data_IF_325615513476
#
_entry.id   IF_325615513476
#
_cell.length_a   1.000
_cell.length_b   1.000
_cell.length_c   1.000
_cell.angle_alpha   90.00
_cell.angle_beta   90.00
_cell.angle_gamma   90.00
#
_symmetry.space_group_name_H-M   'P 1'
#
loop_
_entity.id
_entity.type
_entity.pdbx_description
1 polymer ?
#
# COMPACT_ATOMS: atom_id res chain seq x y z
N UNK A 1 21.75 29.59 45.43
CA UNK A 1 21.40 29.59 43.97
C UNK A 1 20.81 27.89 44.35
N UNK A 2 19.06 29.02 43.45
CA UNK A 2 18.36 27.10 43.45
C UNK A 2 19.31 26.46 41.94
N UNK A 3 19.37 25.27 42.55
CA UNK A 3 20.02 24.46 41.28
C UNK A 3 18.86 23.47 40.39
N UNK A 4 18.51 23.77 38.94
CA UNK A 4 17.70 23.12 38.70
C UNK A 4 19.00 21.28 38.19
N UNK A 5 18.20 20.31 38.14
CA UNK A 5 18.27 19.04 37.68
C UNK A 5 17.86 18.33 36.70
N UNK A 6 18.56 17.89 35.69
CA UNK A 6 17.71 17.46 34.75
C UNK A 6 17.28 18.36 33.79
N UNK A 7 16.67 19.86 33.49
CA UNK A 7 16.01 20.45 33.16
C UNK A 7 16.36 20.21 31.41
N UNK A 8 17.39 20.20 31.19
CA UNK A 8 18.41 20.32 29.45
C UNK A 8 18.15 18.81 29.45
N UNK A 9 17.95 17.46 29.93
CA UNK A 9 18.00 16.40 29.99
C UNK A 9 16.25 16.22 29.19
N UNK A 10 15.26 16.90 29.71
CA UNK A 10 13.66 16.98 29.66
C UNK A 10 13.51 17.32 28.20
N UNK A 11 13.92 18.66 28.32
CA UNK A 11 14.02 19.57 26.90
C UNK A 11 14.49 18.97 25.85
N UNK A 12 15.75 18.23 25.62
CA UNK A 12 16.17 17.53 24.55
C UNK A 12 15.29 16.20 24.26
N UNK A 13 14.49 15.59 25.27
CA UNK A 13 13.47 14.66 24.81
C UNK A 13 12.39 15.22 24.53
N UNK A 14 11.92 16.37 24.91
CA UNK A 14 10.70 16.92 24.69
C UNK A 14 11.07 17.52 22.52
N UNK A 15 12.35 17.94 22.55
CA UNK A 15 12.53 18.64 21.09
C UNK A 15 12.85 17.31 20.09
N UNK A 16 12.77 16.30 20.52
CA UNK A 16 12.52 14.55 19.61
C UNK A 16 11.67 14.62 19.34
N UNK A 17 10.60 14.69 20.33
CA UNK A 17 9.31 14.21 19.64
C UNK A 17 8.60 15.35 19.00
N UNK A 18 8.89 16.55 19.11
CA UNK A 18 8.61 17.88 18.63
C UNK A 18 8.92 18.04 17.02
N UNK A 19 10.09 17.41 17.00
CA UNK A 19 10.64 17.23 15.80
C UNK A 19 10.28 16.32 15.04
N UNK A 20 9.39 15.15 15.42
CA UNK A 20 8.55 13.88 14.78
C UNK A 20 7.29 14.79 14.20
N UNK A 21 6.65 15.80 15.35
CA UNK A 21 5.18 16.37 15.36
C UNK A 21 5.16 17.81 14.07
N UNK A 22 6.12 18.07 13.28
CA UNK A 22 6.41 19.07 12.38
C UNK A 22 5.44 18.83 11.63
N UNK A 23 4.65 20.25 11.35
CA UNK A 23 3.78 19.81 10.07
C UNK A 23 2.48 19.79 10.72
N UNK A 24 2.08 19.11 12.20
CA UNK A 24 0.90 19.18 12.72
C UNK A 24 0.01 19.97 12.56
N UNK A 25 -1.00 20.28 13.08
CA UNK A 25 -1.90 20.95 13.15
C UNK A 25 -1.72 21.38 14.81
N UNK A 26 -2.36 22.74 14.61
CA UNK A 26 -2.52 23.33 16.27
C UNK A 26 -1.43 22.56 17.27
N UNK A 27 -1.89 22.61 18.50
CA UNK A 27 -1.25 22.43 19.31
C UNK A 27 -0.50 20.82 19.54
N UNK A 28 -1.02 20.55 18.24
CA UNK A 28 0.13 18.86 18.09
C UNK A 28 1.41 18.99 16.95
N UNK A 29 1.62 20.28 17.29
CA UNK A 29 3.15 20.98 16.92
C UNK A 29 3.81 21.45 17.35
N UNK A 30 3.28 21.96 18.79
CA UNK A 30 3.61 22.89 19.74
C UNK A 30 3.72 22.31 21.16
N UNK A 31 2.93 21.52 21.31
CA UNK A 31 2.77 21.61 23.02
C UNK A 31 3.23 19.81 22.84
N UNK A 32 3.80 19.98 23.75
CA UNK A 32 4.61 17.90 24.20
C UNK A 32 3.61 16.96 24.48
N UNK A 33 2.76 17.61 24.90
CA UNK A 33 1.76 16.59 25.88
C UNK A 33 1.35 16.16 24.46
N UNK A 34 0.71 16.73 24.11
CA UNK A 34 -0.63 16.82 22.80
C UNK A 34 0.22 15.88 21.52
N UNK A 35 1.35 16.52 21.28
CA UNK A 35 2.76 15.80 20.12
C UNK A 35 2.87 14.81 20.61
N UNK A 36 3.70 14.10 21.51
CA UNK A 36 3.38 13.05 22.28
C UNK A 36 2.19 11.92 21.79
N UNK A 37 1.47 12.17 21.97
CA UNK A 37 0.32 11.40 21.85
C UNK A 37 0.18 10.96 20.19
N UNK A 38 0.25 12.27 19.61
CA UNK A 38 0.30 12.32 18.14
C UNK A 38 0.99 11.53 17.42
N UNK A 39 2.36 11.41 17.88
CA UNK A 39 3.73 10.92 17.11
C UNK A 39 3.08 9.35 17.90
N UNK A 40 3.03 9.02 18.78
CA UNK A 40 2.62 7.52 19.17
C UNK A 40 1.89 6.92 18.26
N UNK A 41 0.65 7.28 18.29
CA UNK A 41 -0.26 7.39 16.97
C UNK A 41 0.17 7.22 15.80
N UNK A 42 1.04 8.17 15.36
CA UNK A 42 1.62 7.91 14.11
C UNK A 42 1.88 7.08 13.66
N UNK A 43 3.27 6.49 14.57
CA UNK A 43 4.18 5.43 14.20
C UNK A 43 3.57 4.24 14.18
N UNK A 44 2.64 3.83 15.35
CA UNK A 44 1.51 3.13 15.29
C UNK A 44 0.84 2.68 13.87
N UNK A 45 0.25 3.72 13.17
CA UNK A 45 -0.61 3.58 12.36
C UNK A 45 0.42 3.06 10.94
N UNK A 46 1.59 3.88 11.11
CA UNK A 46 2.76 3.61 9.75
C UNK A 46 3.51 2.07 10.32
N UNK A 47 3.42 1.50 11.03
CA UNK A 47 3.34 -0.04 11.23
C UNK A 47 2.64 -0.54 10.40
N UNK A 48 1.06 -0.11 11.07
CA UNK A 48 0.15 -1.33 10.87
C UNK A 48 -0.02 -1.03 9.05
N UNK A 49 -0.07 0.00 8.61
CA UNK A 49 0.35 0.90 7.11
C UNK A 49 1.14 0.09 6.57
N UNK A 50 2.59 -0.07 6.76
CA UNK A 50 3.71 -0.94 5.75
C UNK A 50 3.02 -2.43 5.90
N UNK A 51 2.28 -2.97 6.99
CA UNK A 51 1.64 -4.51 6.59
C UNK A 51 0.88 -4.65 5.84
N UNK A 52 -0.23 -3.26 6.17
CA UNK A 52 -1.23 -3.52 4.82
C UNK A 52 -1.05 -3.03 3.41
N UNK A 53 0.43 -2.66 3.09
CA UNK A 53 0.68 -2.00 1.71
C UNK A 53 0.73 -3.26 0.61
N UNK A 54 1.02 -4.41 1.17
CA UNK A 54 1.10 -5.85 0.07
C UNK A 54 -0.32 -5.96 -0.33
N UNK A 55 -1.34 -6.11 0.85
CA UNK A 55 -3.17 -6.57 0.44
C UNK A 55 -3.30 -5.12 -0.10
N UNK A 56 -3.36 -3.54 -0.09
CA UNK A 56 -3.59 -2.91 -0.93
C UNK A 56 -3.23 -2.87 -2.63
N UNK A 57 -2.15 -2.86 -2.51
CA UNK A 57 -1.35 -3.47 -3.79
C UNK A 57 -1.64 -4.54 -4.66
N UNK A 58 -2.30 -5.50 -3.95
CA UNK A 58 -2.61 -6.89 -4.51
C UNK A 58 -4.36 -6.35 -4.67
N UNK A 59 -4.81 -5.80 -4.11
CA UNK A 59 -6.31 -5.11 -4.58
C UNK A 59 -6.50 -4.85 -5.78
N UNK A 60 -5.71 -3.89 -5.75
CA UNK A 60 -5.42 -2.92 -7.07
C UNK A 60 -5.22 -3.41 -8.09
N UNK A 61 -4.28 -4.60 -8.16
CA UNK A 61 -3.75 -5.47 -9.32
C UNK A 61 -5.21 -6.30 -9.70
N UNK A 62 -5.74 -6.93 -8.69
CA UNK A 62 -7.04 -7.80 -8.93
C UNK A 62 -7.72 -6.55 -9.65
N UNK A 63 -7.85 -5.43 -9.09
CA UNK A 63 -9.13 -4.69 -9.99
C UNK A 63 -9.03 -4.32 -11.44
N UNK A 64 -7.59 -4.16 -11.42
CA UNK A 64 -7.08 -3.49 -13.07
C UNK A 64 -6.96 -4.50 -14.18
N UNK A 65 -6.62 -5.77 -13.39
CA UNK A 65 -6.99 -7.06 -14.09
C UNK A 65 -8.15 -7.23 -14.60
N UNK A 66 -8.82 -7.39 -13.26
CA UNK A 66 -10.28 -7.79 -13.77
C UNK A 66 -11.27 -6.83 -14.69
N UNK A 67 -11.13 -5.67 -14.57
CA UNK A 67 -11.55 -4.49 -15.46
C UNK A 67 -11.11 -5.26 -17.04
N UNK A 68 -9.69 -5.41 -17.23
CA UNK A 68 -9.43 -5.85 -18.90
C UNK A 68 -9.66 -6.92 -18.68
N UNK A 69 -10.03 -8.20 -18.00
CA UNK A 69 -10.39 -9.47 -18.71
C UNK A 69 -11.83 -9.00 -18.96
N UNK A 70 -13.08 -8.40 -18.30
CA UNK A 70 -14.49 -7.97 -18.63
C UNK A 70 -13.84 -7.47 -19.96
N UNK A 71 -13.23 -6.65 -20.19
CA UNK A 71 -13.01 -6.28 -21.69
C UNK A 71 -12.98 -6.90 -22.80
N UNK A 72 -12.72 -8.19 -22.09
CA UNK A 72 -11.92 -9.28 -23.33
C UNK A 72 -13.21 -10.45 -22.75
N UNK A 73 -14.08 -9.97 -22.30
CA UNK A 73 -15.06 -11.29 -21.93
C UNK A 73 -14.85 -12.09 -21.53
N UNK A 74 -14.22 -12.03 -20.19
CA UNK A 74 -14.09 -12.78 -19.21
C UNK A 74 -14.29 -12.16 -17.89
N UNK A 75 -14.29 -13.22 -16.87
CA UNK A 75 -14.30 -12.60 -15.15
C UNK A 75 -12.86 -12.85 -15.14
N UNK A 76 -12.67 -12.01 -14.05
CA UNK A 76 -10.89 -12.33 -13.16
C UNK A 76 -10.94 -14.11 -13.04
N UNK A 77 -11.54 -14.36 -11.70
CA UNK A 77 -11.59 -16.38 -12.16
C UNK A 77 -11.19 -16.98 -13.32
N UNK A 78 -12.32 -16.69 -14.76
CA UNK A 78 -12.33 -17.74 -15.63
C UNK A 78 -10.68 -17.05 -15.71
N UNK A 79 -10.56 -15.96 -16.33
CA UNK A 79 -8.92 -15.86 -16.67
C UNK A 79 -7.72 -16.09 -15.83
N UNK A 80 -8.37 -16.50 -14.09
CA UNK A 80 -7.31 -16.73 -13.61
C UNK A 80 -7.26 -18.27 -13.51
N UNK A 81 -7.52 -19.23 -13.75
CA UNK A 81 -7.80 -20.51 -14.02
C UNK A 81 -7.86 -21.15 -15.53
N UNK A 82 -8.26 -20.09 -16.51
CA UNK A 82 -7.27 -20.80 -17.70
C UNK A 82 -5.94 -20.45 -18.20
N UNK A 83 -5.34 -19.31 -17.33
CA UNK A 83 -3.55 -19.11 -17.00
C UNK A 83 -3.34 -19.95 -16.34
N UNK A 84 -3.62 -20.79 -15.33
CA UNK A 84 -3.66 -22.05 -14.88
C UNK A 84 -3.17 -23.12 -15.64
N UNK A 85 -4.59 -23.49 -16.05
CA UNK A 85 -4.86 -24.85 -17.21
C UNK A 85 -3.81 -24.62 -18.35
N UNK A 86 -3.58 -23.31 -18.66
CA UNK A 86 -2.65 -23.06 -19.90
C UNK A 86 -0.79 -23.37 -19.27
N UNK A 87 -0.62 -23.69 -18.37
CA UNK A 87 0.95 -23.75 -17.23
C UNK A 87 1.37 -22.38 -17.40
N UNK A 88 0.77 -21.19 -17.59
CA UNK A 88 1.36 -19.74 -17.91
C UNK A 88 1.52 -19.44 -16.08
N UNK A 89 2.59 -19.20 -15.62
CA UNK A 89 2.90 -18.56 -13.98
C UNK A 89 3.43 -16.71 -14.31
N UNK A 90 2.42 -16.44 -14.22
CA UNK A 90 2.44 -14.41 -14.43
C UNK A 90 1.80 -14.01 -13.31
N UNK A 91 2.91 -13.26 -12.24
CA UNK A 91 2.31 -12.64 -11.33
C UNK A 91 1.21 -12.01 -11.28
N UNK A 92 0.58 -11.29 -10.72
CA UNK A 92 -0.50 -10.29 -10.91
C UNK A 92 0.04 -8.80 -10.46
N UNK A 93 1.13 -8.87 -10.41
CA UNK A 93 1.54 -7.27 -10.59
C UNK A 93 1.78 -7.19 -12.30
N UNK A 94 2.56 -8.13 -12.76
CA UNK A 94 2.98 -7.71 -13.87
C UNK A 94 1.35 -8.04 -15.03
N UNK A 95 0.64 -9.02 -14.65
CA UNK A 95 -0.51 -8.87 -15.27
C UNK A 95 -1.19 -7.47 -15.64
N UNK A 96 -1.20 -7.48 -13.98
CA UNK A 96 -1.57 -6.20 -13.63
C UNK A 96 -1.50 -4.38 -14.85
N UNK A 97 -0.21 -4.47 -14.84
CA UNK A 97 0.68 -3.94 -15.75
C UNK A 97 0.71 -4.15 -17.03
N UNK A 98 0.69 -5.43 -17.70
CA UNK A 98 0.28 -5.52 -19.50
C UNK A 98 -1.58 -4.84 -19.37
N UNK A 99 -2.24 -4.86 -18.39
CA UNK A 99 -3.39 -4.52 -18.71
C UNK A 99 -3.73 -2.98 -18.88
N UNK A 100 -2.79 -2.30 -18.05
CA UNK A 100 -2.42 -0.93 -18.19
C UNK A 100 -1.75 -0.67 -19.68
N UNK A 101 -0.76 -0.98 -19.61
CA UNK A 101 0.55 -0.51 -20.67
C UNK A 101 0.19 -1.31 -21.96
N UNK A 102 0.29 -2.75 -22.28
CA UNK A 102 -0.12 -3.62 -23.40
C UNK A 102 -1.49 -4.09 -23.12
N UNK A 103 -2.36 -3.41 -23.49
CA UNK A 103 -3.73 -4.13 -24.15
C UNK A 103 -3.47 -5.31 -25.04
N UNK A 104 -3.00 -5.31 -26.05
CA UNK A 104 -2.84 -6.13 -27.23
C UNK A 104 -1.83 -7.70 -26.33
N UNK A 105 -0.98 -7.70 -25.54
CA UNK A 105 -0.42 -8.28 -25.26
C UNK A 105 -1.23 -8.94 -23.66
N UNK A 106 -2.54 -8.65 -23.00
CA UNK A 106 -2.96 -9.03 -22.12
C UNK A 106 -4.37 -9.67 -22.86
N UNK A 107 -5.05 -8.66 -24.35
CA UNK A 107 -5.70 -9.44 -25.25
C UNK A 107 -5.36 -10.91 -25.87
N UNK A 108 -3.84 -11.54 -25.87
CA UNK A 108 -3.41 -12.19 -26.89
C UNK A 108 -3.22 -13.17 -25.39
N UNK A 109 -2.95 -13.66 -23.96
CA UNK A 109 -3.18 -13.89 -22.90
C UNK A 109 -4.79 -14.52 -22.41
N UNK A 110 -5.64 -13.56 -22.92
CA UNK A 110 -6.82 -13.24 -22.61
C UNK A 110 -7.80 -14.63 -23.41
N UNK A 111 -6.98 -14.48 -24.44
CA UNK A 111 -7.48 -15.35 -25.56
C UNK A 111 -6.87 -17.57 -25.32
N UNK A 112 -5.35 -17.21 -25.00
CA UNK A 112 -4.89 -18.59 -24.62
C UNK A 112 -5.64 -18.70 -23.50
N UNK A 113 -6.71 -18.08 -22.15
CA UNK A 113 -7.28 -18.73 -21.57
C UNK A 113 -8.53 -18.92 -21.75
N UNK A 114 -9.06 -18.32 -22.62
CA UNK A 114 -11.03 -18.86 -23.64
C UNK A 114 -9.98 -20.15 -24.17
N UNK A 115 -9.17 -20.71 -24.61
CA UNK A 115 -8.78 -21.59 -25.38
C UNK A 115 -8.71 -22.94 -23.92
N UNK A 116 -7.78 -22.31 -23.24
CA UNK A 116 -7.64 -23.54 -22.21
C UNK A 116 -8.60 -24.20 -21.54
N UNK A 117 -10.06 -23.32 -21.41
CA UNK A 117 -11.00 -23.24 -20.57
C UNK A 117 -12.21 -24.26 -21.31
N UNK A 118 -12.26 -23.71 -22.57
CA UNK A 118 -13.10 -24.10 -23.62
C UNK A 118 -12.99 -25.73 -23.91
#
# INVERSE_FOLDING_TARGET
MARIKGGLNAKKKHNRTLKLAKGYRGARSKQYRVAKQSVMRALASSYAGRKQKKRQFRQLWIARINAAARMNGLSYSKLMHGLKVANIDINRKMLAELAVNDAEGFAALAEISKKAIA
#
